data_IF_167706381676
#
_entry.id   IF_167706381676
#
_cell.length_a   1.000
_cell.length_b   1.000
_cell.length_c   1.000
_cell.angle_alpha   90.00
_cell.angle_beta   90.00
_cell.angle_gamma   90.00
#
_symmetry.space_group_name_H-M   'P 1'
#
loop_
_entity.id
_entity.type
_entity.pdbx_description
1 polymer ?
#
# COMPACT_ATOMS: atom_id res chain seq x y z
N UNK A 1 -23.14 1.59 24.44
CA UNK A 1 -22.48 1.88 23.57
C UNK A 1 -22.73 3.68 22.84
N UNK A 2 -21.88 4.60 23.11
CA UNK A 2 -22.58 5.88 23.12
C UNK A 2 -22.25 6.52 21.53
N UNK A 3 -23.87 5.98 20.66
CA UNK A 3 -24.09 6.58 20.13
C UNK A 3 -23.34 8.65 19.78
N UNK A 4 -22.01 8.62 19.58
CA UNK A 4 -21.78 10.21 19.36
C UNK A 4 -22.34 10.37 17.83
N UNK A 5 -23.63 10.82 17.76
CA UNK A 5 -24.78 11.87 16.95
C UNK A 5 -23.54 12.65 16.27
N UNK A 6 -22.39 12.07 15.43
CA UNK A 6 -21.86 13.52 14.38
C UNK A 6 -22.06 12.93 13.16
N UNK A 7 -22.95 13.54 12.11
CA UNK A 7 -23.25 12.74 11.00
C UNK A 7 -22.30 11.89 10.07
N UNK A 8 -22.01 11.04 10.20
CA UNK A 8 -21.45 10.36 9.56
C UNK A 8 -21.27 11.24 7.78
N UNK A 9 -20.40 12.22 7.80
CA UNK A 9 -20.38 12.78 6.65
C UNK A 9 -19.34 12.31 5.55
N UNK A 10 -19.67 10.93 4.94
CA UNK A 10 -19.39 10.50 4.11
C UNK A 10 -18.41 11.73 2.77
N UNK A 11 -18.99 12.49 2.35
CA UNK A 11 -18.37 13.54 1.65
C UNK A 11 -16.91 14.31 2.26
N UNK A 12 -17.13 14.09 3.55
CA UNK A 12 -15.85 14.87 4.39
C UNK A 12 -14.47 13.75 4.13
N UNK A 13 -15.02 12.55 3.85
CA UNK A 13 -13.80 11.70 3.86
C UNK A 13 -13.38 11.51 2.25
N UNK A 14 -13.82 11.86 1.32
CA UNK A 14 -13.78 12.84 0.05
C UNK A 14 -13.20 14.21 -0.08
N UNK A 15 -13.16 15.19 0.50
CA UNK A 15 -12.66 16.01 0.45
C UNK A 15 -11.55 15.98 1.38
N UNK A 16 -11.21 15.06 2.09
CA UNK A 16 -9.84 14.74 2.86
C UNK A 16 -8.97 13.69 1.78
N UNK A 17 -9.46 13.10 1.17
CA UNK A 17 -8.90 12.26 -0.18
C UNK A 17 -8.27 13.17 -0.89
N UNK A 18 -8.87 14.46 -1.05
CA UNK A 18 -8.30 15.77 -2.19
C UNK A 18 -7.75 16.64 -1.63
N UNK A 19 -7.26 16.38 -0.21
CA UNK A 19 -6.41 17.51 -0.01
C UNK A 19 -7.35 18.88 0.62
N UNK A 20 -8.61 18.94 0.29
CA UNK A 20 -9.56 20.08 0.08
C UNK A 20 -10.11 20.27 1.95
N UNK A 21 -9.34 20.25 3.06
CA UNK A 21 -10.09 20.56 3.90
C UNK A 21 -8.81 21.36 4.83
N UNK A 22 -9.86 22.42 5.41
CA UNK A 22 -8.52 23.03 6.57
C UNK A 22 -8.26 22.36 7.98
N UNK A 23 -7.93 22.77 8.31
CA UNK A 23 -6.84 22.13 9.56
C UNK A 23 -8.34 21.59 10.68
N UNK A 24 -9.08 22.73 10.98
CA UNK A 24 -10.44 22.78 11.98
C UNK A 24 -11.28 21.48 11.24
N UNK A 25 -11.47 21.51 9.96
CA UNK A 25 -12.06 20.28 9.54
C UNK A 25 -11.27 18.64 9.51
N UNK A 26 -10.36 19.14 9.42
CA UNK A 26 -9.83 17.62 9.41
C UNK A 26 -9.28 17.29 10.89
N UNK A 27 -8.77 17.92 11.64
CA UNK A 27 -9.32 17.84 12.97
C UNK A 27 -10.48 17.10 13.63
N UNK A 28 -11.42 17.51 12.75
CA UNK A 28 -12.98 16.69 13.21
C UNK A 28 -12.93 15.51 12.96
N UNK A 29 -12.39 15.42 11.85
CA UNK A 29 -12.02 13.91 11.12
C UNK A 29 -11.77 13.01 11.81
N UNK A 30 -10.40 13.26 11.96
CA UNK A 30 -9.69 12.79 12.99
C UNK A 30 -9.96 11.93 14.26
N UNK A 31 -10.76 12.94 15.07
CA UNK A 31 -11.64 12.79 16.19
C UNK A 31 -12.68 11.80 15.65
N UNK A 32 -13.18 11.89 14.95
CA UNK A 32 -14.16 10.83 14.33
C UNK A 32 -13.89 9.70 14.59
N UNK A 33 -12.71 9.55 13.14
CA UNK A 33 -12.13 8.18 12.79
C UNK A 33 -11.60 7.67 14.31
N UNK A 34 -11.44 7.81 15.07
CA UNK A 34 -11.39 7.32 16.48
C UNK A 34 -12.21 6.65 16.60
N UNK A 35 -13.23 7.26 16.67
CA UNK A 35 -14.75 6.33 17.53
C UNK A 35 -15.48 6.11 16.42
N UNK A 36 -15.48 6.08 15.16
CA UNK A 36 -16.34 5.75 13.96
C UNK A 36 -15.65 4.65 12.93
N UNK A 37 -15.84 3.16 13.12
CA UNK A 37 -15.32 2.13 12.69
C UNK A 37 -15.82 1.97 10.50
N UNK A 38 -17.02 2.81 10.72
CA UNK A 38 -17.56 2.76 9.22
C UNK A 38 -17.11 3.74 8.65
N UNK A 39 -16.60 4.74 9.25
CA UNK A 39 -15.84 5.87 8.35
C UNK A 39 -14.64 5.53 8.10
N UNK A 40 -14.15 4.67 9.06
CA UNK A 40 -12.51 4.12 9.17
C UNK A 40 -12.51 2.84 8.01
N UNK A 41 -13.61 2.36 7.93
CA UNK A 41 -13.94 1.22 6.69
C UNK A 41 -14.18 1.51 5.80
N UNK A 42 -14.75 3.09 5.13
CA UNK A 42 -15.13 3.66 3.88
C UNK A 42 -14.32 4.91 3.07
N UNK A 43 -13.41 4.66 4.55
CA UNK A 43 -11.63 5.48 4.20
C UNK A 43 -10.57 4.27 3.59
N UNK A 44 -10.84 3.40 4.14
CA UNK A 44 -9.82 2.30 3.43
C UNK A 44 -10.74 1.80 2.10
N UNK A 45 -12.01 1.64 2.13
CA UNK A 45 -12.48 1.36 0.62
C UNK A 45 -12.35 2.35 -0.15
N UNK A 46 -11.80 3.37 0.37
CA UNK A 46 -12.31 4.28 -1.11
C UNK A 46 -11.03 5.22 -1.09
N UNK A 47 -9.51 4.30 -0.56
CA UNK A 47 -7.94 4.37 -1.09
C UNK A 47 -7.93 3.30 -1.90
N UNK A 48 -8.64 1.90 -1.23
CA UNK A 48 -8.39 1.00 -1.79
C UNK A 48 -9.05 0.63 -3.33
N UNK A 49 -9.67 1.63 -4.06
CA UNK A 49 -9.81 2.03 -5.40
C UNK A 49 -9.02 1.12 -6.25
N UNK A 50 -9.09 -0.47 -6.24
CA UNK A 50 -8.28 -1.19 -7.53
C UNK A 50 -8.11 -1.30 -9.01
N UNK A 51 -9.66 -0.53 -9.10
CA UNK A 51 -9.62 -0.42 -10.34
C UNK A 51 -8.93 1.05 -11.15
N UNK A 52 -8.65 2.46 -10.24
CA UNK A 52 -8.18 3.35 -10.67
C UNK A 52 -6.04 3.08 -10.57
N UNK A 53 -5.80 1.53 -9.90
CA UNK A 53 -4.59 1.13 -9.75
C UNK A 53 -4.19 0.47 -10.48
N UNK A 54 -5.31 -0.35 -11.38
CA UNK A 54 -4.89 -1.47 -12.55
C UNK A 54 -4.98 -0.15 -13.19
N UNK A 55 -5.80 0.52 -13.72
CA UNK A 55 -6.06 1.37 -15.39
C UNK A 55 -4.20 2.64 -15.29
N UNK A 56 -4.06 3.06 -14.00
CA UNK A 56 -2.77 3.70 -13.76
C UNK A 56 -1.50 2.79 -14.46
N UNK A 57 -1.67 1.49 -13.69
CA UNK A 57 -0.44 0.45 -13.49
C UNK A 57 -0.76 0.23 -15.13
N UNK A 58 -1.76 -0.17 -16.06
CA UNK A 58 -1.65 -0.89 -17.24
C UNK A 58 -1.45 0.89 -18.37
N UNK A 59 -1.87 2.01 -17.55
CA UNK A 59 -0.99 2.77 -18.93
C UNK A 59 0.40 3.42 -18.54
N UNK A 60 1.14 2.73 -17.08
CA UNK A 60 2.42 3.33 -16.38
C UNK A 60 3.52 2.29 -17.27
N UNK A 61 2.63 0.91 -17.61
CA UNK A 61 3.37 -0.58 -18.51
C UNK A 61 3.22 -0.41 -19.69
N UNK A 62 1.87 0.57 -20.59
CA UNK A 62 1.65 0.64 -21.93
C UNK A 62 2.91 1.45 -22.86
N UNK A 63 4.43 2.31 -21.88
CA UNK A 63 5.25 2.98 -22.66
C UNK A 63 6.53 2.25 -22.66
N UNK A 64 6.58 0.79 -22.79
CA UNK A 64 7.75 -0.10 -22.88
C UNK A 64 6.86 -0.56 -24.62
N UNK A 65 7.48 0.43 -25.61
CA UNK A 65 7.00 0.31 -26.57
C UNK A 65 7.90 1.35 -27.75
N UNK A 66 9.23 1.84 -27.27
CA UNK A 66 9.64 2.59 -27.73
C UNK A 66 11.08 2.84 -27.34
N UNK A 67 12.37 1.92 -27.21
CA UNK A 67 13.45 2.11 -27.90
C UNK A 67 14.79 1.04 -27.81
N UNK A 68 14.72 0.29 -28.85
CA UNK A 68 15.77 -0.30 -29.64
C UNK A 68 16.93 -0.66 -28.47
N UNK A 69 16.81 -2.45 -28.60
CA UNK A 69 18.22 -3.01 -28.76
C UNK A 69 19.32 -3.35 -27.80
N UNK A 70 19.21 -4.37 -27.19
CA UNK A 70 20.44 -5.41 -27.13
C UNK A 70 19.69 -6.73 -26.69
N UNK A 71 20.13 -7.87 -27.47
CA UNK A 71 19.24 -9.00 -27.40
C UNK A 71 19.49 -9.67 -26.15
N UNK A 72 18.70 -10.65 -25.50
CA UNK A 72 19.06 -11.79 -24.42
C UNK A 72 17.54 -12.04 -24.29
N UNK A 73 18.13 -13.21 -24.73
CA UNK A 73 16.90 -14.39 -25.11
C UNK A 73 16.65 -14.79 -23.84
N UNK A 74 15.79 -14.83 -23.31
CA UNK A 74 14.43 -16.18 -22.94
C UNK A 74 13.09 -15.82 -22.73
N UNK A 75 12.84 -16.48 -23.72
CA UNK A 75 11.36 -16.51 -24.59
C UNK A 75 10.29 -17.33 -23.62
N UNK A 76 8.59 -16.82 -23.15
CA UNK A 76 7.47 -17.41 -23.26
C UNK A 76 7.00 -16.96 -21.86
N UNK A 77 5.79 -16.37 -21.66
CA UNK A 77 4.42 -17.10 -22.12
C UNK A 77 3.45 -17.56 -20.97
N UNK A 78 2.58 -16.37 -20.43
CA UNK A 78 1.42 -16.75 -19.76
C UNK A 78 0.75 -17.27 -18.71
N UNK A 79 0.28 -16.70 -17.94
CA UNK A 79 -0.48 -16.88 -17.22
C UNK A 79 -0.56 -17.05 -15.70
N UNK A 80 -1.88 -16.40 -14.87
CA UNK A 80 -2.43 -16.56 -13.74
C UNK A 80 -1.74 -17.10 -12.24
N UNK A 81 -1.15 -16.07 -11.55
CA UNK A 81 -0.89 -16.41 -10.03
C UNK A 81 -1.31 -14.54 -9.55
N UNK A 82 -2.59 -14.23 -9.39
CA UNK A 82 -2.41 -13.03 -8.58
C UNK A 82 -2.23 -13.47 -7.03
N UNK A 83 -1.94 -12.84 -6.02
CA UNK A 83 -1.08 -13.17 -4.75
C UNK A 83 0.14 -13.49 -4.47
N UNK A 84 0.09 -13.94 -5.85
CA UNK A 84 2.35 -14.52 -5.54
C UNK A 84 3.44 -13.74 -5.97
N UNK A 85 2.83 -12.29 -6.75
CA UNK A 85 4.03 -11.50 -7.41
C UNK A 85 4.41 -10.22 -6.66
N UNK A 86 3.08 -9.90 -5.75
CA UNK A 86 3.72 -8.92 -4.58
C UNK A 86 4.40 -8.88 -3.44
N UNK A 87 4.20 -10.28 -3.14
CA UNK A 87 5.33 -11.31 -2.00
C UNK A 87 6.10 -11.61 -2.50
N UNK A 88 6.76 -11.32 -3.95
CA UNK A 88 8.11 -11.31 -4.51
C UNK A 88 8.84 -10.13 -4.41
N UNK A 89 8.39 -9.23 -4.80
CA UNK A 89 8.76 -7.88 -4.80
C UNK A 89 9.20 -7.37 -3.38
N UNK A 90 8.12 -7.79 -2.23
CA UNK A 90 8.26 -7.04 -0.87
C UNK A 90 9.91 -8.54 -0.55
N UNK A 91 9.77 -9.72 -0.93
CA UNK A 91 10.95 -10.07 -0.56
C UNK A 91 12.22 -9.68 -0.87
N UNK A 92 11.99 -9.63 -2.11
CA UNK A 92 13.37 -8.63 -2.62
C UNK A 92 13.85 -7.54 -2.10
N UNK A 93 12.68 -7.12 -2.07
CA UNK A 93 12.81 -5.36 -1.15
C UNK A 93 13.83 -5.73 0.32
N UNK A 94 13.05 -6.77 0.95
CA UNK A 94 13.31 -7.06 2.00
C UNK A 94 14.91 -7.19 2.11
N UNK A 95 15.27 -7.93 1.41
CA UNK A 95 16.69 -8.63 1.50
C UNK A 95 17.62 -7.66 0.69
N UNK A 96 17.47 -6.20 0.38
CA UNK A 96 17.82 -5.74 0.07
C UNK A 96 18.34 -4.21 1.34
N UNK A 97 17.00 -4.43 2.16
CA UNK A 97 16.86 -2.97 2.99
C UNK A 97 17.89 -3.97 4.48
N UNK A 98 17.27 -4.88 4.85
CA UNK A 98 17.82 -5.39 5.90
C UNK A 98 19.18 -6.66 5.94
N UNK A 99 20.00 -6.18 6.67
CA UNK A 99 21.31 -6.84 7.17
C UNK A 99 20.65 -8.89 7.58
N UNK A 100 22.08 -8.94 7.15
CA UNK A 100 21.67 -10.62 7.51
C UNK A 100 21.32 -10.78 9.04
N UNK A 101 20.56 -11.88 9.37
CA UNK A 101 20.52 -12.30 10.91
C UNK A 101 21.13 -13.97 10.68
N UNK A 102 21.67 -14.39 11.92
CA UNK A 102 22.32 -15.61 12.13
C UNK A 102 21.24 -16.58 12.66
N UNK A 103 19.87 -15.65 13.16
CA UNK A 103 19.06 -16.78 13.46
C UNK A 103 18.00 -17.39 11.84
N UNK A 104 17.88 -18.29 11.49
CA UNK A 104 17.32 -18.68 9.78
C UNK A 104 15.58 -18.09 10.48
N UNK A 105 14.41 -18.16 11.59
CA UNK A 105 13.64 -17.79 11.80
C UNK A 105 13.25 -16.24 11.67
N UNK A 106 14.01 -15.39 11.49
CA UNK A 106 14.44 -14.23 10.90
C UNK A 106 15.00 -13.54 9.46
N UNK A 107 13.59 -12.68 8.96
CA UNK A 107 14.23 -12.01 7.52
C UNK A 107 15.56 -11.42 7.60
N UNK A 108 15.97 -10.76 8.97
CA UNK A 108 17.47 -9.74 8.98
C UNK A 108 16.92 -9.12 9.98
N UNK A 109 17.86 -8.23 9.78
CA UNK A 109 18.39 -7.15 11.12
C UNK A 109 17.99 -5.85 10.59
N UNK A 110 18.14 -5.12 11.49
CA UNK A 110 17.93 -2.91 11.33
C UNK A 110 18.77 -2.76 12.94
N UNK A 111 20.17 -2.27 12.46
CA UNK A 111 20.66 -2.52 13.75
C UNK A 111 21.14 -3.34 14.45
N UNK A 112 20.88 -3.03 15.91
CA UNK A 112 20.44 -3.87 16.93
C UNK A 112 19.20 -5.04 17.16
N UNK A 113 17.76 -4.62 15.75
CA UNK A 113 16.60 -4.92 16.23
C UNK A 113 16.64 -5.85 14.74
N UNK A 114 16.27 -7.32 15.51
CA UNK A 114 16.17 -8.33 14.29
C UNK A 114 14.22 -8.52 13.77
N UNK A 115 14.11 -9.05 12.47
CA UNK A 115 13.16 -8.29 12.37
C UNK A 115 12.41 -10.10 11.88
N UNK A 116 11.24 -10.09 12.28
CA UNK A 116 10.16 -11.78 12.09
C UNK A 116 9.79 -12.05 11.22
N UNK A 117 8.76 -10.90 10.66
CA UNK A 117 7.61 -10.82 9.15
C UNK A 117 7.89 -9.28 9.18
N UNK A 118 7.00 -9.00 7.73
CA UNK A 118 6.46 -7.92 7.18
C UNK A 118 4.93 -8.16 7.71
N UNK A 119 4.54 -6.90 8.11
CA UNK A 119 3.44 -6.40 8.97
C UNK A 119 2.53 -6.07 7.50
N UNK A 120 3.00 -4.91 6.57
CA UNK A 120 2.69 -4.82 5.43
C UNK A 120 3.00 -4.00 4.20
N UNK A 121 3.12 -3.99 3.35
CA UNK A 121 3.76 -3.00 2.46
C UNK A 121 2.65 -2.14 1.46
N UNK A 122 3.29 -1.17 0.36
CA UNK A 122 2.73 -0.54 -0.43
C UNK A 122 3.60 0.56 -1.10
N UNK A 123 3.10 1.68 -1.62
CA UNK A 123 3.59 2.43 -2.21
C UNK A 123 4.46 3.72 -1.60
N UNK A 124 4.13 3.54 -0.33
CA UNK A 124 5.28 4.80 0.63
C UNK A 124 5.99 3.66 1.31
N UNK A 125 6.70 2.43 1.37
CA UNK A 125 7.21 1.94 1.69
C UNK A 125 6.79 0.31 2.48
N UNK A 126 7.77 -0.49 3.28
CA UNK A 126 7.22 -2.03 4.08
C UNK A 126 7.45 -1.44 5.55
N UNK A 127 6.50 -1.95 6.07
CA UNK A 127 6.37 -2.39 7.40
C UNK A 127 6.71 -3.38 8.41
N UNK A 128 7.95 -3.19 9.10
CA UNK A 128 8.11 -4.71 9.66
C UNK A 128 7.48 -4.79 11.53
#
# INVERSE_FOLDING_TARGET
MVMKTSPCTSSLVSCFLRDELDGSQQHMLEEHLTDCDYCREHLETSVAGMNQWEELRSALNSDDGASSGVAGDSAGSDHLTEDADASKDAGEFCARLLSPSDDPQMLGRIGPYEISEVIGHGGMGVVF
#
